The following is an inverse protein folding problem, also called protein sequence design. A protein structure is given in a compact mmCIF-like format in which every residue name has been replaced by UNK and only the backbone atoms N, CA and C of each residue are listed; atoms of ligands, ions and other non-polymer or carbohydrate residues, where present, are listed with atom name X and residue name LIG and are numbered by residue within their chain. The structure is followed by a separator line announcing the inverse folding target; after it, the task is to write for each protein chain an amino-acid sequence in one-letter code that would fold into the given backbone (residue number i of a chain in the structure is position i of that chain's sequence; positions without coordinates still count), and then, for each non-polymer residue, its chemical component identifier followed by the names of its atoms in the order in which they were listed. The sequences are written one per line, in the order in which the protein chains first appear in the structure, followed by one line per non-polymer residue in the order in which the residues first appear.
data_IF_514351278656
#
_entry.id   IF_514351278656
#
_cell.length_a   1.000
_cell.length_b   1.000
_cell.length_c   1.000
_cell.angle_alpha   90.00
_cell.angle_beta   90.00
_cell.angle_gamma   90.00
#
_symmetry.space_group_name_H-M   'P 1'
#
loop_
_entity.id
_entity.type
_entity.pdbx_description
1 polymer ?
#
# COMPACT_ATOMS: atom_id res chain seq x y z
N UNK A 1 16.60 18.66 -48.80
CA UNK A 1 16.50 18.87 -47.59
C UNK A 1 16.27 20.11 -46.84
N UNK A 2 15.31 20.37 -46.46
CA UNK A 2 15.19 21.48 -45.27
C UNK A 2 14.70 20.90 -44.07
N UNK A 3 15.99 21.18 -43.01
CA UNK A 3 15.60 20.69 -41.78
C UNK A 3 14.94 21.52 -40.82
N UNK A 4 14.25 21.04 -40.16
CA UNK A 4 14.19 21.41 -38.71
C UNK A 4 13.45 22.72 -38.00
N UNK A 5 12.15 22.57 -38.02
CA UNK A 5 11.20 23.54 -37.16
C UNK A 5 11.72 23.18 -35.45
N UNK A 6 12.27 23.96 -34.46
CA UNK A 6 12.36 23.45 -33.08
C UNK A 6 11.23 23.36 -32.28
N UNK A 7 10.91 22.37 -32.12
CA UNK A 7 9.66 22.06 -31.16
C UNK A 7 9.89 22.42 -29.73
N UNK A 8 9.83 23.66 -29.47
CA UNK A 8 10.15 24.21 -27.94
C UNK A 8 9.36 24.08 -27.16
N UNK A 9 8.90 22.75 -26.90
CA UNK A 9 8.15 22.12 -25.49
C UNK A 9 8.53 22.23 -23.97
N UNK A 10 7.83 23.19 -23.20
CA UNK A 10 8.41 23.03 -21.73
C UNK A 10 8.12 21.88 -21.65
N UNK A 11 9.45 21.29 -20.51
CA UNK A 11 9.14 19.80 -20.24
C UNK A 11 8.03 20.32 -19.13
N UNK A 12 7.51 19.26 -18.61
CA UNK A 12 6.22 19.77 -17.18
C UNK A 12 7.42 19.44 -16.11
N UNK A 13 7.49 20.69 -15.40
CA UNK A 13 7.45 20.57 -13.80
C UNK A 13 7.72 18.90 -13.24
N UNK A 14 8.20 18.02 -12.80
CA UNK A 14 7.75 16.99 -11.91
C UNK A 14 8.14 17.54 -10.88
N UNK A 15 7.19 18.30 -9.74
CA UNK A 15 7.07 18.62 -8.41
C UNK A 15 7.53 17.69 -8.34
N UNK A 16 8.21 18.16 -7.18
CA UNK A 16 8.74 16.67 -6.32
C UNK A 16 7.16 16.47 -5.16
N UNK A 17 7.07 15.32 -5.43
CA UNK A 17 5.52 14.38 -4.63
C UNK A 17 5.93 14.45 -3.44
N UNK A 18 5.89 15.42 -2.39
CA UNK A 18 5.75 15.27 -0.91
C UNK A 18 5.14 13.60 -0.87
N UNK A 19 5.53 12.80 -0.38
CA UNK A 19 5.18 12.10 -0.15
C UNK A 19 5.03 11.96 1.35
N UNK A 20 3.72 12.76 1.34
CA UNK A 20 2.62 13.01 2.24
C UNK A 20 1.81 11.62 1.92
N UNK A 21 1.31 11.09 2.95
CA UNK A 21 0.12 9.92 3.28
C UNK A 21 -0.73 10.10 1.95
N UNK A 22 -0.66 9.70 0.75
CA UNK A 22 -1.72 9.19 0.17
C UNK A 22 -2.57 8.34 0.21
N UNK A 23 -3.69 8.49 1.57
CA UNK A 23 -4.42 7.73 2.06
C UNK A 23 -5.11 6.85 1.10
N UNK A 24 -5.54 7.73 0.03
CA UNK A 24 -6.74 6.62 -1.33
C UNK A 24 -5.28 5.48 -2.08
N UNK A 25 -3.88 5.78 -1.95
CA UNK A 25 -3.14 4.26 -1.98
C UNK A 25 -2.62 3.26 -0.97
N UNK A 26 -3.53 3.58 0.61
CA UNK A 26 -3.74 2.64 1.16
C UNK A 26 -4.15 1.34 0.59
N UNK A 27 -3.61 0.56 0.09
CA UNK A 27 -4.17 -1.12 -0.35
C UNK A 27 -4.81 -1.29 0.58
N UNK A 28 -6.24 -1.36 0.22
CA UNK A 28 -7.91 -1.87 0.59
C UNK A 28 -7.28 -2.93 1.36
N UNK A 29 -6.82 -4.33 0.54
CA UNK A 29 -6.27 -5.51 0.72
C UNK A 29 -4.78 -5.98 1.88
N UNK A 30 -4.45 -4.30 2.50
CA UNK A 30 -2.86 -4.60 3.04
C UNK A 30 -3.20 -4.26 4.31
N UNK A 31 -3.49 -4.19 5.95
CA UNK A 31 -3.23 -3.50 7.30
C UNK A 31 -1.68 -2.99 6.90
N UNK A 32 -1.64 -1.84 6.67
CA UNK A 32 -0.01 -1.42 6.58
C UNK A 32 0.36 -1.76 7.96
N UNK A 33 -0.60 -1.04 9.16
CA UNK A 33 -0.10 -1.14 10.79
C UNK A 33 0.28 -2.85 11.03
N UNK A 34 -0.45 -3.58 10.72
CA UNK A 34 0.16 -5.19 11.15
C UNK A 34 0.87 -5.38 9.89
N UNK A 35 1.21 -4.89 8.97
CA UNK A 35 2.39 -5.75 8.51
C UNK A 35 3.39 -4.76 8.71
N UNK A 36 3.67 -3.46 9.04
CA UNK A 36 5.10 -2.94 10.13
C UNK A 36 5.35 -4.01 10.87
N UNK A 37 4.00 -4.38 11.49
CA UNK A 37 4.69 -5.12 13.19
C UNK A 37 5.18 -6.33 12.59
N UNK A 38 5.50 -6.84 11.47
CA UNK A 38 6.48 -7.92 11.25
C UNK A 38 5.29 -8.82 10.42
N UNK A 39 3.27 -8.79 10.41
CA UNK A 39 2.76 -9.84 10.33
C UNK A 39 2.33 -9.67 8.90
N UNK A 40 1.37 -10.74 8.71
CA UNK A 40 1.02 -11.03 6.78
C UNK A 40 0.41 -9.37 6.78
N UNK A 41 -0.72 -8.66 7.27
CA UNK A 41 -1.76 -7.33 7.29
C UNK A 41 -2.41 -7.98 6.49
N UNK A 42 -2.89 -9.02 5.34
CA UNK A 42 -3.97 -9.14 4.04
C UNK A 42 -5.18 -8.92 4.68
N UNK A 43 -6.00 -8.14 4.17
CA UNK A 43 -7.36 -7.53 4.82
C UNK A 43 -8.30 -8.69 4.10
N UNK A 44 -9.30 -9.74 4.22
CA UNK A 44 -10.37 -10.01 3.66
C UNK A 44 -11.76 -9.09 3.56
N UNK A 45 -11.42 -8.61 2.48
CA UNK A 45 -12.42 -7.25 1.95
C UNK A 45 -13.82 -7.50 2.16
N UNK A 46 -14.39 -9.12 2.01
CA UNK A 46 -15.75 -9.24 2.30
C UNK A 46 -16.18 -9.35 3.31
N UNK A 47 -15.09 -9.31 4.46
CA UNK A 47 -15.58 -9.75 6.29
C UNK A 47 -14.65 -8.50 6.84
N UNK A 48 -14.03 -7.59 6.56
CA UNK A 48 -12.95 -6.82 6.82
C UNK A 48 -11.98 -7.56 8.14
N UNK A 49 -11.87 -9.03 8.13
CA UNK A 49 -10.98 -9.58 8.78
C UNK A 49 -9.54 -9.64 8.49
N UNK A 50 -8.54 -9.11 9.09
CA UNK A 50 -7.41 -9.31 9.06
C UNK A 50 -6.30 -10.43 9.56
N UNK A 51 -4.93 -10.31 8.64
CA UNK A 51 -3.86 -11.79 8.62
C UNK A 51 -3.29 -11.29 9.67
N UNK A 52 -2.77 -11.75 10.85
CA UNK A 52 -2.27 -11.49 11.81
C UNK A 52 -1.18 -12.52 11.90
N UNK A 53 -0.95 -13.72 11.12
CA UNK A 53 0.39 -14.82 11.29
C UNK A 53 1.16 -13.80 10.85
N UNK A 54 2.65 -14.19 10.92
CA UNK A 54 3.97 -13.85 10.60
C UNK A 54 3.76 -13.46 9.16
N UNK A 55 5.14 -12.37 8.76
CA UNK A 55 5.29 -12.21 7.13
C UNK A 55 5.41 -13.36 6.51
N UNK A 56 5.10 -13.69 5.22
CA UNK A 56 5.32 -14.85 4.92
C UNK A 56 5.43 -16.24 5.27
N UNK A 57 4.25 -16.22 6.16
CA UNK A 57 3.80 -17.96 6.26
C UNK A 57 3.28 -18.78 5.84
N UNK A 58 3.70 -19.99 5.91
CA UNK A 58 3.33 -20.69 5.30
C UNK A 58 1.74 -21.25 5.21
N UNK A 59 1.26 -21.58 3.95
CA UNK A 59 -0.59 -21.87 4.37
C UNK A 59 -0.89 -20.76 3.74
N UNK A 60 -3.17 -20.80 3.48
CA UNK A 60 -3.21 -20.03 4.31
C UNK A 60 -3.26 -18.58 5.14
N UNK A 61 -3.87 -17.48 4.69
CA UNK A 61 -4.21 -16.62 5.39
C UNK A 61 -5.09 -16.71 6.68
N UNK A 62 -4.74 -16.49 7.80
CA UNK A 62 -5.58 -17.27 9.16
C UNK A 62 -6.34 -15.52 9.07
N UNK A 63 -7.47 -15.78 9.30
CA UNK A 63 -8.27 -14.08 8.49
C UNK A 63 -8.60 -13.91 10.34
N UNK A 64 -8.47 -12.78 11.60
CA UNK A 64 -8.73 -12.42 13.04
C UNK A 64 -9.89 -11.19 12.84
N UNK A 65 -10.86 -11.19 13.96
CA UNK A 65 -11.12 -9.85 13.83
C UNK A 65 -10.20 -8.64 14.02
N UNK A 66 -11.22 -7.55 13.32
CA UNK A 66 -10.85 -6.11 13.36
C UNK A 66 -9.83 -5.45 14.91
N UNK A 67 -10.57 -6.02 16.10
CA UNK A 67 -10.08 -6.04 17.31
C UNK A 67 -8.99 -6.56 17.56
N UNK A 68 -8.50 -8.32 17.26
CA UNK A 68 -7.62 -8.72 17.56
C UNK A 68 -6.45 -8.23 16.82
N UNK A 69 -6.72 -7.86 15.41
CA UNK A 69 -5.34 -7.65 14.47
C UNK A 69 -5.00 -5.82 15.22
N UNK A 70 -6.06 -5.65 15.79
CA UNK A 70 -5.71 -4.02 16.29
C UNK A 70 -4.37 -4.15 17.70
N UNK A 71 -4.90 -5.33 18.20
CA UNK A 71 -4.15 -5.64 19.10
C UNK A 71 -2.31 -5.57 18.94
N UNK A 72 -2.36 -6.80 18.11
CA UNK A 72 -1.29 -6.04 17.20
C UNK A 72 -0.29 -5.81 16.24
N UNK A 73 -1.10 -4.69 15.75
CA UNK A 73 -0.62 -3.56 15.20
C UNK A 73 0.29 -2.91 15.98
N UNK A 74 0.24 -2.67 17.43
CA UNK A 74 0.85 -1.63 18.42
C UNK A 74 2.42 -1.66 18.84
#
# INVERSE_FOLDING_TARGET
MNSSDGDSRPAPSVLPVSSGERPDLRSFHVREDVALAGRCGNVHLATGRTCILPERHPGSCDFVGPEDANGVAR
#
